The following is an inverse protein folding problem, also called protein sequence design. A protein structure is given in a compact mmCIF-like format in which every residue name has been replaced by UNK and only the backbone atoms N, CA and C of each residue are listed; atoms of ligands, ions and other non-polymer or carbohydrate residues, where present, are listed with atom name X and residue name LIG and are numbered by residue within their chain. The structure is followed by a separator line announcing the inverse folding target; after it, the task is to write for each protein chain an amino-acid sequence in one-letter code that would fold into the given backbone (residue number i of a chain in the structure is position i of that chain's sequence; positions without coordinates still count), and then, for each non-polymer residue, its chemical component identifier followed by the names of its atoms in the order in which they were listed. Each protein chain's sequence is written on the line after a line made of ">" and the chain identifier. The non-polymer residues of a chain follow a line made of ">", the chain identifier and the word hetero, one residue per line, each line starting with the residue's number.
data_IF_203396079638
#
_entry.id   IF_203396079638
#
_cell.length_a   1.000
_cell.length_b   1.000
_cell.length_c   1.000
_cell.angle_alpha   90.00
_cell.angle_beta   90.00
_cell.angle_gamma   90.00
#
_symmetry.space_group_name_H-M   'P 1'
#
loop_
_entity.id
_entity.type
_entity.pdbx_description
1 polymer ?
#
# COMPACT_ATOMS: atom_id res chain seq x y z
N UNK A 1 1.76 2.02 4.33
CA UNK A 1 0.68 2.07 3.46
C UNK A 1 0.19 3.37 3.13
N UNK A 2 -1.13 3.56 2.03
CA UNK A 2 -1.33 4.80 1.78
C UNK A 2 -2.72 4.94 1.55
N UNK A 3 -3.22 6.43 2.39
CA UNK A 3 -4.80 6.67 2.02
C UNK A 3 -4.66 7.51 0.52
N UNK A 4 -5.69 7.97 -0.02
CA UNK A 4 -5.88 9.11 -0.97
C UNK A 4 -7.09 9.91 -0.14
N UNK A 5 -6.51 11.22 -0.84
CA UNK A 5 -7.08 12.29 -0.14
C UNK A 5 -7.27 13.42 -1.70
N UNK A 6 -8.26 13.95 -2.06
CA UNK A 6 -8.59 15.26 -3.17
C UNK A 6 -7.81 16.35 -2.74
N UNK A 7 -6.86 16.83 -3.69
CA UNK A 7 -6.25 18.58 -3.80
C UNK A 7 -6.95 19.53 -3.56
N UNK A 8 -8.62 19.10 -4.09
CA UNK A 8 -9.37 20.18 -3.81
C UNK A 8 -9.64 20.20 -2.21
N UNK A 9 -9.94 19.62 -1.23
CA UNK A 9 -10.14 19.55 -0.31
C UNK A 9 -8.63 20.08 1.02
N UNK A 10 -7.86 19.79 0.49
CA UNK A 10 -6.59 20.72 0.68
C UNK A 10 -6.75 21.95 0.36
N UNK A 11 -7.08 22.75 -0.94
CA UNK A 11 -7.48 24.40 -0.78
C UNK A 11 -8.33 24.65 -0.12
N UNK A 12 -9.69 23.75 0.05
CA UNK A 12 -10.56 24.50 0.91
C UNK A 12 -10.16 24.31 2.43
N UNK A 13 -9.50 23.94 2.90
CA UNK A 13 -8.78 23.65 4.53
C UNK A 13 -7.24 23.37 4.53
N UNK A 14 -7.05 24.30 4.07
CA UNK A 14 -5.19 24.53 4.63
C UNK A 14 -4.49 23.88 5.96
N UNK A 15 -5.15 24.15 7.01
CA UNK A 15 -5.27 23.20 7.86
C UNK A 15 -5.03 21.86 8.29
N UNK A 16 -5.81 21.23 7.67
CA UNK A 16 -5.74 19.47 7.03
C UNK A 16 -4.41 19.09 6.79
N UNK A 17 -3.54 19.94 6.30
CA UNK A 17 -2.24 19.10 5.99
C UNK A 17 -1.45 19.03 7.02
N UNK A 18 -1.61 19.60 7.52
CA UNK A 18 -0.90 19.55 9.46
C UNK A 18 -1.55 18.26 10.55
N UNK A 19 -2.69 17.43 9.73
CA UNK A 19 -2.82 16.43 10.21
C UNK A 19 -1.84 15.15 10.30
N UNK A 20 -1.45 15.11 11.65
CA UNK A 20 -0.46 13.88 11.71
C UNK A 20 -1.17 12.75 11.46
N UNK A 21 -0.32 11.80 10.54
CA UNK A 21 -0.79 10.19 10.63
C UNK A 21 -1.01 10.06 12.32
N UNK A 22 -1.75 9.03 12.87
CA UNK A 22 -2.07 8.32 13.82
C UNK A 22 -0.80 7.59 14.35
N UNK A 23 -0.25 8.07 15.73
CA UNK A 23 1.24 7.42 16.30
C UNK A 23 0.75 5.97 16.21
N UNK A 24 -0.15 4.62 16.20
CA UNK A 24 -0.51 3.53 16.13
C UNK A 24 0.51 2.66 14.52
N UNK A 25 -0.06 4.10 13.92
CA UNK A 25 0.12 3.70 12.11
C UNK A 25 1.63 4.76 11.35
N UNK A 26 2.57 4.58 11.96
CA UNK A 26 3.75 5.42 11.43
C UNK A 26 3.95 4.81 10.25
N UNK A 27 3.79 4.25 9.74
CA UNK A 27 4.18 3.69 8.18
C UNK A 27 3.12 3.95 7.01
N UNK A 28 2.00 5.00 7.60
CA UNK A 28 0.76 5.85 7.04
C UNK A 28 1.11 6.60 5.98
N UNK A 29 1.20 6.79 4.94
CA UNK A 29 1.38 8.32 3.79
C UNK A 29 -0.15 8.54 3.80
N UNK A 30 -0.29 9.89 3.10
CA UNK A 30 -1.46 10.39 2.31
C UNK A 30 -1.05 10.47 0.86
N UNK A 31 -1.30 10.11 0.02
CA UNK A 31 -1.41 10.07 -1.43
C UNK A 31 -3.11 11.79 -2.07
N UNK A 32 -2.16 12.62 -2.04
CA UNK A 32 -3.17 14.10 -2.73
C UNK A 32 -3.32 13.64 -4.34
N UNK A 33 -4.75 13.03 -4.77
CA UNK A 33 -4.76 13.36 -6.06
C UNK A 33 -5.43 14.46 -6.73
N UNK A 34 -5.44 15.13 -8.20
CA UNK A 34 -6.16 15.77 -8.10
C UNK A 34 -7.20 15.27 -8.45
N UNK A 35 -8.43 15.85 -8.08
CA UNK A 35 -9.62 15.28 -8.66
C UNK A 35 -10.57 16.20 -9.40
N UNK A 36 -11.55 16.31 -9.89
CA UNK A 36 -12.49 16.63 -10.85
C UNK A 36 -13.00 18.23 -10.52
N UNK A 37 -12.85 18.82 -9.33
CA UNK A 37 -13.38 20.01 -8.20
C UNK A 37 -11.49 20.74 -9.02
N UNK A 38 -10.38 19.94 -8.70
CA UNK A 38 -9.43 20.71 -9.12
C UNK A 38 -8.99 20.45 -10.85
N UNK A 39 -9.24 19.59 -11.13
CA UNK A 39 -9.08 19.70 -12.67
C UNK A 39 -10.11 21.36 -13.33
N UNK A 40 -11.16 21.37 -12.77
CA UNK A 40 -11.97 22.50 -13.32
C UNK A 40 -11.80 23.59 -12.60
N UNK A 41 -11.34 23.67 -11.90
CA UNK A 41 -10.30 24.85 -10.88
C UNK A 41 -9.63 25.17 -11.73
N UNK A 42 -8.40 24.27 -12.14
CA UNK A 42 -7.18 24.45 -12.75
C UNK A 42 -7.50 24.79 -14.23
N UNK A 43 -8.74 24.43 -15.00
CA UNK A 43 -8.66 24.55 -16.24
C UNK A 43 -9.10 25.78 -16.70
N UNK A 44 -8.20 26.61 -16.69
CA UNK A 44 -8.12 27.72 -17.72
C UNK A 44 -7.46 27.44 -19.05
N UNK A 45 -8.40 28.61 -19.59
CA UNK A 45 -7.60 28.40 -21.11
C UNK A 45 -8.96 26.76 -22.34
N UNK A 46 -10.09 26.83 -21.21
CA UNK A 46 -10.99 25.70 -22.51
C UNK A 46 -10.42 24.18 -22.66
N UNK A 47 -9.40 23.40 -21.94
CA UNK A 47 -8.67 22.88 -22.32
C UNK A 47 -7.98 22.60 -23.14
N UNK A 48 -7.00 23.51 -23.76
CA UNK A 48 -6.20 23.97 -24.91
C UNK A 48 -4.33 23.64 -24.18
N UNK A 49 -4.51 24.25 -22.98
CA UNK A 49 -3.06 24.07 -22.15
C UNK A 49 -2.42 22.83 -22.16
N UNK A 50 -1.25 22.02 -22.44
CA UNK A 50 -0.96 20.70 -22.59
C UNK A 50 -0.44 20.49 -21.61
N UNK A 51 0.29 22.03 -20.90
CA UNK A 51 1.12 21.81 -19.24
C UNK A 51 0.71 22.95 -18.31
N UNK A 52 0.58 21.92 -17.60
CA UNK A 52 -0.47 22.95 -16.67
C UNK A 52 0.84 23.39 -15.25
N UNK A 53 1.01 24.37 -15.16
CA UNK A 53 2.21 25.05 -14.21
C UNK A 53 1.63 24.66 -12.75
N UNK A 54 1.99 24.34 -11.86
CA UNK A 54 1.89 23.83 -10.38
C UNK A 54 2.88 24.81 -9.50
N UNK A 55 1.80 25.98 -8.81
CA UNK A 55 2.67 27.12 -8.30
C UNK A 55 2.39 26.81 -6.77
N UNK A 56 1.84 25.74 -6.45
CA UNK A 56 1.20 25.55 -4.51
C UNK A 56 1.88 23.61 -4.47
N UNK A 57 1.77 23.96 -3.26
CA UNK A 57 1.82 22.36 -2.55
C UNK A 57 0.37 22.09 -2.05
N UNK A 58 0.45 20.67 -1.76
CA UNK A 58 0.88 19.54 -2.19
C UNK A 58 1.43 19.58 -3.64
N UNK A 59 2.12 18.65 -4.10
CA UNK A 59 2.00 17.82 -5.21
C UNK A 59 1.07 16.82 -5.30
N UNK A 60 0.42 16.63 -6.49
CA UNK A 60 -0.43 15.75 -6.92
C UNK A 60 0.50 14.25 -7.10
N UNK A 61 0.09 13.01 -6.66
CA UNK A 61 0.74 12.10 -6.87
C UNK A 61 -0.20 10.86 -7.87
N UNK A 62 -1.15 11.59 -8.31
CA UNK A 62 -1.94 10.70 -10.10
C UNK A 62 -1.16 11.20 -10.93
N UNK A 63 -0.17 12.34 -11.22
CA UNK A 63 0.21 12.58 -12.38
C UNK A 63 2.24 12.73 -12.36
N UNK A 64 2.53 12.39 -13.27
CA UNK A 64 4.58 12.66 -13.33
C UNK A 64 4.46 14.54 -13.92
N UNK A 65 5.59 14.80 -12.98
CA UNK A 65 5.57 16.38 -12.79
C UNK A 65 6.66 16.49 -14.02
N UNK A 66 7.38 17.46 -14.25
CA UNK A 66 8.34 18.22 -14.56
C UNK A 66 9.23 19.11 -13.93
N UNK A 67 9.75 19.05 -13.49
CA UNK A 67 10.78 20.63 -12.74
C UNK A 67 11.95 21.17 -13.89
N UNK A 68 11.34 22.22 -14.34
CA UNK A 68 11.83 23.27 -15.66
C UNK A 68 12.66 24.30 -14.79
N UNK A 69 14.18 23.99 -15.12
CA UNK A 69 14.42 25.45 -15.21
C UNK A 69 14.91 26.21 -16.61
N UNK A 70 14.01 27.43 -16.34
CA UNK A 70 14.37 28.27 -17.22
C UNK A 70 15.78 28.89 -17.38
N UNK A 71 16.06 29.41 -18.69
CA UNK A 71 17.49 29.88 -18.81
C UNK A 71 16.79 30.71 -20.21
N UNK A 72 17.66 31.59 -20.18
CA UNK A 72 17.64 32.43 -20.75
C UNK A 72 18.69 32.68 -22.52
N UNK A 73 19.67 31.60 -22.14
CA UNK A 73 20.30 31.63 -22.77
C UNK A 73 20.74 29.91 -23.40
N UNK A 74 19.91 29.11 -22.83
CA UNK A 74 20.21 28.06 -22.86
C UNK A 74 18.75 27.13 -23.13
N UNK A 75 18.87 26.09 -23.79
CA UNK A 75 17.43 24.84 -23.85
C UNK A 75 17.25 25.09 -22.20
N UNK A 76 15.77 24.80 -21.82
CA UNK A 76 15.45 24.46 -20.60
C UNK A 76 15.98 23.68 -20.18
N UNK A 77 16.42 22.95 -19.27
CA UNK A 77 16.37 21.87 -18.94
C UNK A 77 15.41 21.14 -18.02
N UNK A 78 14.76 20.00 -18.99
CA UNK A 78 13.47 19.71 -18.27
C UNK A 78 13.63 17.79 -17.22
N UNK A 79 13.62 17.96 -16.29
CA UNK A 79 13.73 16.69 -15.68
C UNK A 79 12.13 16.03 -14.94
N UNK A 80 11.76 14.97 -15.61
CA UNK A 80 10.24 14.63 -15.42
C UNK A 80 10.56 13.70 -14.15
N UNK A 81 9.75 13.74 -13.16
CA UNK A 81 9.62 12.93 -11.89
C UNK A 81 8.51 12.88 -11.45
N UNK A 82 8.28 11.82 -10.54
CA UNK A 82 7.35 11.30 -9.30
C UNK A 82 7.82 11.77 -8.36
N UNK A 83 7.05 12.64 -7.64
CA UNK A 83 7.27 13.24 -5.85
C UNK A 83 5.97 12.12 -5.09
N UNK A 84 6.64 11.42 -4.74
CA UNK A 84 5.64 10.58 -3.48
C UNK A 84 6.05 11.01 -2.10
N UNK A 85 5.07 11.41 -1.45
CA UNK A 85 5.22 12.01 0.09
C UNK A 85 5.79 10.97 0.82
N UNK A 86 6.66 11.26 1.82
CA UNK A 86 7.49 10.20 2.77
C UNK A 86 6.35 10.11 3.75
N UNK A 87 6.00 8.52 4.33
CA UNK A 87 5.58 8.03 5.14
C UNK A 87 5.75 8.84 6.94
N UNK A 88 5.13 8.43 7.38
CA UNK A 88 4.84 9.08 8.85
C UNK A 88 4.80 10.75 9.35
N UNK A 89 4.72 11.04 8.02
CA UNK A 89 5.19 12.67 7.87
C UNK A 89 3.84 12.90 7.51
N UNK A 90 3.18 14.53 8.14
CA UNK A 90 2.11 15.23 7.58
C UNK A 90 2.41 15.96 6.02
N UNK A 91 1.69 16.26 5.41
CA UNK A 91 2.15 16.79 4.37
C UNK A 91 2.23 18.36 4.23
N UNK A 92 1.98 19.19 5.26
CA UNK A 92 2.78 20.43 5.85
C UNK A 92 4.38 20.56 5.45
N UNK A 93 4.77 19.45 6.19
CA UNK A 93 5.99 19.05 6.23
C UNK A 93 6.72 19.18 4.77
N UNK A 94 6.44 19.02 3.34
CA UNK A 94 6.76 19.38 2.71
C UNK A 94 7.97 18.12 2.13
N UNK A 95 7.89 16.81 2.54
CA UNK A 95 8.89 15.81 2.76
C UNK A 95 8.53 15.12 1.75
N UNK A 96 9.27 14.63 0.53
CA UNK A 96 9.08 14.20 -0.57
C UNK A 96 10.05 12.74 -0.82
N UNK A 97 10.13 11.51 -1.30
CA UNK A 97 10.68 11.46 -2.64
C UNK A 97 10.84 11.39 -3.88
N UNK A 98 11.70 11.72 -4.60
CA UNK A 98 12.04 11.98 -5.80
C UNK A 98 12.43 11.16 -6.71
N UNK A 99 11.75 10.48 -7.30
CA UNK A 99 11.77 9.50 -8.45
C UNK A 99 11.79 9.47 -9.45
N UNK A 100 12.67 9.44 -10.53
CA UNK A 100 13.17 9.55 -12.26
C UNK A 100 11.62 8.86 -12.67
N UNK A 101 11.10 9.46 -13.33
CA UNK A 101 10.43 9.53 -14.31
C UNK A 101 10.08 8.84 -15.96
N UNK A 102 11.81 9.45 -16.15
CA UNK A 102 12.04 9.03 -17.33
C UNK A 102 13.81 8.92 -17.84
N UNK A 103 14.33 8.55 -18.87
CA UNK A 103 15.55 7.99 -18.87
C UNK A 103 16.30 6.86 -18.12
N UNK A 104 17.44 7.13 -18.29
CA UNK A 104 18.25 5.84 -17.78
C UNK A 104 17.88 5.47 -16.64
N UNK A 105 17.52 6.07 -15.18
CA UNK A 105 17.37 6.17 -14.15
C UNK A 105 16.28 6.24 -13.92
N UNK A 106 15.28 5.69 -14.49
CA UNK A 106 13.75 5.65 -14.77
C UNK A 106 13.13 4.60 -13.57
N UNK A 107 12.61 5.30 -12.48
CA UNK A 107 12.06 4.29 -11.08
C UNK A 107 12.55 4.45 -10.01
N UNK A 108 14.29 4.81 -10.14
CA UNK A 108 15.29 4.70 -9.26
C UNK A 108 14.82 6.21 -8.73
N UNK A 109 15.11 6.27 -7.13
CA UNK A 109 15.20 7.83 -6.36
C UNK A 109 16.01 8.55 -6.34
N UNK A 110 15.98 9.99 -6.73
CA UNK A 110 17.14 10.82 -6.50
C UNK A 110 17.88 10.54 -4.72
N UNK A 111 19.29 10.83 -4.88
CA UNK A 111 20.03 10.55 -3.52
C UNK A 111 20.70 11.37 -3.41
N UNK A 112 20.82 12.42 -2.18
CA UNK A 112 21.47 13.77 -1.83
C UNK A 112 23.14 12.77 -1.83
N UNK A 113 24.06 13.92 -2.38
CA UNK A 113 25.68 13.59 -2.00
C UNK A 113 25.32 13.80 -0.44
N UNK A 114 26.52 13.45 0.02
CA UNK A 114 27.19 13.93 1.66
C UNK A 114 28.27 15.01 1.17
N UNK A 115 28.44 16.42 2.13
CA UNK A 115 28.92 17.35 2.24
C UNK A 115 30.68 16.63 1.74
N UNK A 116 30.86 15.91 2.79
CA UNK A 116 32.50 15.19 2.65
C UNK A 116 32.64 14.61 1.69
N UNK A 117 31.61 14.45 0.47
CA UNK A 117 31.95 13.69 -0.56
C UNK A 117 32.63 14.68 -1.89
N UNK A 118 31.57 16.21 -1.42
CA UNK A 118 31.90 17.26 -2.31
C UNK A 118 33.69 17.40 -2.70
N UNK A 119 34.03 17.08 -4.16
CA UNK A 119 35.43 17.27 -4.46
C UNK A 119 35.82 18.96 -4.53
N UNK A 120 36.69 19.45 -3.45
CA UNK A 120 37.08 20.53 -4.00
C UNK A 120 38.11 20.34 -4.80
N UNK A 121 37.94 20.92 -6.67
CA UNK A 121 38.60 21.17 -7.47
C UNK A 121 39.24 21.76 -7.56
N UNK A 122 41.01 22.42 -8.20
CA UNK A 122 41.41 23.17 -8.32
C UNK A 122 40.94 24.60 -9.48
N UNK A 123 40.81 26.23 -8.38
CA UNK A 123 40.46 27.04 -8.88
C UNK A 123 39.09 27.01 -8.74
N UNK A 124 39.04 27.34 -6.98
CA UNK A 124 37.65 28.62 -6.70
C UNK A 124 36.66 28.10 -7.21
N UNK A 125 35.87 26.81 -7.18
CA UNK A 125 34.79 26.52 -7.59
C UNK A 125 34.35 24.80 -7.19
N UNK A 126 33.59 25.01 -6.41
CA UNK A 126 33.06 23.66 -5.13
C UNK A 126 32.58 22.63 -6.57
N UNK A 127 33.19 21.83 -7.22
CA UNK A 127 32.30 21.31 -8.07
C UNK A 127 31.69 20.13 -7.14
N UNK A 128 30.26 20.02 -7.21
CA UNK A 128 29.31 18.92 -6.53
C UNK A 128 29.30 18.13 -7.87
N UNK A 129 29.92 16.90 -7.48
CA UNK A 129 29.88 15.69 -8.56
C UNK A 129 28.22 15.20 -7.19
N UNK A 130 26.72 15.39 -8.38
CA UNK A 130 25.61 15.01 -8.13
C UNK A 130 25.89 12.98 -7.94
N UNK A 131 25.56 12.82 -7.18
CA UNK A 131 25.44 11.13 -6.81
C UNK A 131 23.91 10.55 -8.37
N UNK A 132 24.47 9.63 -8.99
CA UNK A 132 23.61 9.08 -9.48
C UNK A 132 21.86 8.41 -8.88
N UNK A 133 20.79 8.61 -9.51
CA UNK A 133 19.63 8.15 -8.77
C UNK A 133 20.35 6.38 -8.53
N UNK A 134 19.44 6.13 -7.50
CA UNK A 134 19.91 4.69 -6.62
C UNK A 134 18.31 3.76 -6.60
N UNK A 135 18.41 2.99 -6.16
CA UNK A 135 17.55 2.29 -5.79
C UNK A 135 16.68 2.79 -4.58
N UNK A 136 15.23 2.58 -4.45
CA UNK A 136 14.37 3.11 -3.33
C UNK A 136 14.65 2.34 -2.19
N UNK A 137 14.91 3.31 -1.31
CA UNK A 137 15.14 2.63 -0.11
C UNK A 137 14.40 3.79 1.07
N UNK A 138 13.40 3.27 1.76
CA UNK A 138 12.29 4.23 2.77
C UNK A 138 13.22 4.33 3.70
N UNK A 139 14.16 3.88 4.33
CA UNK A 139 14.71 4.43 5.52
C UNK A 139 16.30 5.24 5.28
N UNK A 140 16.87 5.53 3.84
CA UNK A 140 17.71 6.27 3.68
C UNK A 140 17.38 8.16 3.40
N UNK A 141 17.39 8.24 4.74
CA UNK A 141 17.21 9.61 4.74
C UNK A 141 17.81 11.26 3.67
N UNK A 142 18.69 10.18 2.74
CA UNK A 142 19.34 11.08 1.75
C UNK A 142 18.41 10.81 0.51
N UNK A 143 17.31 9.97 0.95
CA UNK A 143 16.52 10.15 -0.42
C UNK A 143 15.56 11.05 -0.03
N UNK A 144 14.84 11.52 1.39
CA UNK A 144 14.10 12.61 1.39
C UNK A 144 14.57 14.14 1.12
N UNK A 145 13.44 14.77 0.57
CA UNK A 145 13.54 16.31 0.25
C UNK A 145 12.93 16.78 1.04
N UNK A 146 12.72 18.12 1.82
CA UNK A 146 11.88 18.95 2.13
C UNK A 146 11.61 19.95 0.94
N UNK A 147 10.89 20.10 0.14
CA UNK A 147 10.31 21.31 -0.60
C UNK A 147 9.63 22.96 -0.27
N UNK A 148 10.66 23.56 -1.08
CA UNK A 148 10.42 24.88 -0.53
C UNK A 148 10.03 25.55 -1.48
N UNK A 149 9.06 26.61 -1.07
CA UNK A 149 8.83 28.06 -2.32
C UNK A 149 10.24 28.83 -2.24
N UNK A 150 10.71 29.42 -3.01
CA UNK A 150 11.45 30.56 -3.79
C UNK A 150 10.71 32.10 -3.65
N UNK A 151 11.06 32.99 -3.04
CA UNK A 151 10.99 34.43 -3.06
C UNK A 151 10.35 35.15 -4.27
N UNK A 152 11.61 34.58 -5.48
CA UNK A 152 11.57 35.06 -6.75
C UNK A 152 10.40 33.86 -7.55
N UNK A 153 9.94 33.19 -6.85
CA UNK A 153 8.49 32.22 -7.98
C UNK A 153 8.93 30.89 -7.80
N UNK A 154 8.23 29.22 -7.79
CA UNK A 154 9.11 28.09 -8.12
C UNK A 154 9.20 27.87 -6.79
N UNK A 155 9.98 26.74 -6.45
CA UNK A 155 10.53 26.13 -5.70
C UNK A 155 12.01 25.30 -5.40
N UNK A 156 12.59 25.27 -4.75
CA UNK A 156 13.80 24.41 -4.38
C UNK A 156 13.55 23.33 -3.50
N UNK A 157 14.83 22.60 -3.46
CA UNK A 157 14.68 21.40 -2.53
C UNK A 157 15.36 21.24 -1.56
N UNK A 158 15.54 20.82 -0.21
CA UNK A 158 16.49 20.86 0.91
C UNK A 158 16.61 19.35 1.08
N UNK A 159 17.62 18.62 1.43
CA UNK A 159 18.14 18.02 2.28
C UNK A 159 17.39 17.38 3.17
N UNK A 160 16.94 16.39 3.76
CA UNK A 160 16.26 16.12 5.45
C UNK A 160 17.90 15.61 5.95
N UNK A 161 18.83 14.57 5.26
CA UNK A 161 19.96 14.54 5.76
C UNK A 161 20.72 16.23 5.96
N UNK A 162 21.18 16.15 7.68
CA UNK A 162 21.53 17.35 7.78
C UNK A 162 23.22 17.83 6.81
N UNK A 163 23.95 17.24 6.90
CA UNK A 163 24.64 16.82 5.47
C UNK A 163 24.64 16.46 4.47
N UNK A 164 23.35 16.16 3.79
CA UNK A 164 23.22 16.02 2.73
C UNK A 164 22.85 17.28 1.45
N UNK A 165 23.63 16.87 0.24
CA UNK A 165 23.05 18.10 -1.01
C UNK A 165 22.43 17.48 -1.77
N UNK A 166 21.63 17.54 -1.76
CA UNK A 166 20.58 17.36 -3.04
C UNK A 166 21.07 17.59 -4.61
N UNK A 167 20.75 16.88 -5.31
CA UNK A 167 21.02 16.92 -7.25
C UNK A 167 20.86 18.61 -7.43
N UNK A 168 21.50 19.03 -8.59
CA UNK A 168 21.56 20.08 -9.22
C UNK A 168 20.30 20.72 -9.91
N UNK A 169 19.58 19.54 -10.02
CA UNK A 169 18.22 20.38 -10.72
C UNK A 169 17.27 20.15 -9.59
N UNK A 170 17.24 20.06 -8.17
CA UNK A 170 16.80 19.79 -6.92
C UNK A 170 17.09 20.95 -5.82
N UNK A 171 18.59 21.17 -5.85
CA UNK A 171 18.96 22.14 -4.77
C UNK A 171 18.85 23.48 -5.68
N UNK A 172 18.73 23.95 -6.68
CA UNK A 172 18.97 25.01 -7.71
C UNK A 172 17.74 25.69 -7.45
N UNK A 173 17.47 27.13 -7.13
CA UNK A 173 16.46 27.83 -6.67
C UNK A 173 15.55 28.34 -8.29
N UNK A 174 13.96 28.32 -7.74
CA UNK A 174 13.10 28.74 -8.43
C UNK A 174 12.59 28.11 -9.98
N UNK A 175 13.29 26.74 -9.65
CA UNK A 175 12.64 25.56 -10.18
C UNK A 175 11.04 25.75 -10.73
N UNK A 176 10.57 25.95 -11.90
CA UNK A 176 9.30 25.61 -11.79
C UNK A 176 8.22 24.04 -12.33
N UNK A 177 7.60 23.82 -11.85
CA UNK A 177 6.77 22.75 -11.93
C UNK A 177 5.44 22.34 -12.52
N UNK A 178 5.91 21.46 -13.76
CA UNK A 178 4.25 21.36 -14.67
C UNK A 178 3.89 20.20 -14.59
N UNK A 179 3.13 19.79 -14.43
CA UNK A 179 2.09 18.90 -15.07
C UNK A 179 2.41 18.08 -16.23
N UNK A 180 2.75 17.01 -16.29
CA UNK A 180 3.05 16.12 -17.85
C UNK A 180 2.03 15.52 -18.09
N UNK A 181 1.44 14.29 -17.68
CA UNK A 181 0.67 13.19 -17.75
C UNK A 181 -0.01 12.43 -16.46
N UNK A 182 -0.84 12.43 -16.74
CA UNK A 182 -1.90 11.70 -15.52
C UNK A 182 -1.27 10.10 -15.53
N UNK A 183 -1.28 9.53 -14.80
CA UNK A 183 -0.67 7.84 -14.36
C UNK A 183 -1.84 7.44 -14.89
N UNK A 184 -1.39 6.02 -15.76
CA UNK A 184 -2.40 5.64 -16.05
C UNK A 184 -3.38 4.41 -14.63
N UNK A 185 -4.83 4.27 -14.95
CA UNK A 185 -5.32 3.65 -13.71
C UNK A 185 -5.67 4.84 -12.99
N UNK A 186 -7.19 4.61 -13.17
CA UNK A 186 -7.70 5.55 -11.67
C UNK A 186 -7.20 5.72 -10.49
N UNK A 187 -6.88 6.14 -9.38
CA UNK A 187 -7.20 6.21 -8.04
C UNK A 187 -8.34 6.93 -7.80
N UNK A 188 -8.62 5.35 -6.57
CA UNK A 188 -10.57 6.22 -6.37
C UNK A 188 -9.90 6.43 -5.07
N UNK A 189 -11.26 6.80 -3.81
CA UNK A 189 -10.99 7.06 -2.82
C UNK A 189 -10.79 6.20 -2.05
N UNK A 190 -9.89 6.04 -0.87
CA UNK A 190 -9.67 5.40 0.08
C UNK A 190 -9.00 6.22 1.14
N UNK A 191 -9.96 5.59 2.10
CA UNK A 191 -10.05 6.33 3.22
C UNK A 191 -9.20 5.64 4.46
N UNK A 192 -8.42 4.47 4.26
CA UNK A 192 -8.10 3.68 5.10
C UNK A 192 -9.16 2.71 5.83
N UNK A 193 -9.18 2.49 7.25
CA UNK A 193 -10.44 1.66 7.73
C UNK A 193 -11.70 2.56 7.85
N UNK A 194 -12.78 1.48 7.23
CA UNK A 194 -14.06 2.55 7.01
C UNK A 194 -14.54 1.98 8.42
N UNK A 195 -15.05 3.26 9.22
CA UNK A 195 -15.33 3.24 10.48
C UNK A 195 -16.47 2.73 10.71
N UNK A 196 -17.53 3.22 9.23
CA UNK A 196 -18.83 2.81 9.28
C UNK A 196 -19.14 1.40 9.69
N UNK A 197 -18.40 0.62 8.94
CA UNK A 197 -17.82 -1.23 8.21
C UNK A 197 -17.60 -1.44 9.47
N UNK A 198 -16.96 -1.24 10.57
CA UNK A 198 -15.91 -1.61 11.06
C UNK A 198 -17.09 -2.34 12.91
N UNK A 199 -17.85 -1.68 12.59
CA UNK A 199 -18.77 -1.95 14.25
C UNK A 199 -19.40 -3.39 13.71
N UNK A 200 -19.77 -3.82 12.44
CA UNK A 200 -20.33 -5.39 11.79
C UNK A 200 -19.30 -6.05 11.52
N UNK A 201 -19.47 -7.24 12.43
CA UNK A 201 -19.32 -8.61 11.62
C UNK A 201 -19.66 -9.08 10.42
N UNK A 202 -19.23 -9.50 9.93
CA UNK A 202 -19.60 -10.33 8.24
C UNK A 202 -21.06 -10.83 8.35
N UNK A 203 -22.45 -10.78 7.86
CA UNK A 203 -23.07 -11.96 8.34
C UNK A 203 -22.21 -13.35 8.19
N UNK A 204 -23.41 -13.95 9.19
CA UNK A 204 -22.83 -15.85 9.40
C UNK A 204 -23.32 -16.17 7.95
N UNK A 205 -22.65 -17.48 7.90
CA UNK A 205 -22.89 -18.20 6.65
C UNK A 205 -24.38 -18.74 6.98
N UNK A 206 -25.36 -18.47 5.70
CA UNK A 206 -26.92 -18.82 6.05
C UNK A 206 -27.01 -20.09 5.36
N UNK A 207 -27.44 -21.14 5.71
CA UNK A 207 -27.96 -22.25 5.00
C UNK A 207 -29.38 -22.24 4.14
N UNK A 208 -29.36 -22.71 2.94
CA UNK A 208 -28.82 -23.53 1.96
C UNK A 208 -26.83 -22.54 1.75
N UNK A 209 -25.80 -23.40 1.75
CA UNK A 209 -25.03 -22.42 1.44
C UNK A 209 -24.66 -21.84 0.16
N UNK A 210 -24.90 -20.68 -0.25
CA UNK A 210 -24.25 -20.05 -1.50
C UNK A 210 -23.60 -21.00 -2.87
N UNK A 211 -23.78 -20.73 -3.52
CA UNK A 211 -22.43 -21.48 -4.94
C UNK A 211 -21.09 -21.04 -4.50
N UNK A 212 -20.25 -21.68 -4.55
CA UNK A 212 -18.76 -22.04 -3.82
C UNK A 212 -18.30 -20.29 -4.75
N UNK A 213 -18.61 -19.43 -5.57
CA UNK A 213 -18.19 -18.25 -5.95
C UNK A 213 -18.51 -17.08 -5.00
N UNK A 214 -19.84 -17.32 -4.20
CA UNK A 214 -20.42 -16.21 -3.71
C UNK A 214 -20.49 -16.80 -2.01
N UNK A 215 -19.92 -17.96 -1.40
CA UNK A 215 -19.39 -18.50 0.18
C UNK A 215 -19.00 -17.39 0.38
N UNK A 216 -17.79 -16.81 0.03
CA UNK A 216 -16.77 -15.95 0.38
C UNK A 216 -17.41 -14.55 0.08
N UNK A 217 -18.51 -14.11 0.33
CA UNK A 217 -19.01 -12.63 -0.32
C UNK A 217 -18.09 -11.93 0.99
N UNK A 218 -17.06 -11.37 1.12
CA UNK A 218 -15.89 -10.89 2.02
C UNK A 218 -16.43 -9.31 1.61
N UNK A 219 -17.03 -8.81 3.28
CA UNK A 219 -17.07 -7.50 3.33
C UNK A 219 -15.66 -6.72 3.08
N UNK A 220 -15.11 -5.72 2.38
CA UNK A 220 -14.26 -4.43 2.67
C UNK A 220 -14.43 -3.72 3.33
N UNK A 221 -13.69 -3.69 4.27
CA UNK A 221 -13.95 -2.57 5.73
C UNK A 221 -12.52 -1.92 5.34
N UNK A 222 -11.88 -1.97 4.65
CA UNK A 222 -10.53 -1.35 4.49
C UNK A 222 -10.00 -0.68 3.14
N UNK A 223 -9.53 0.29 2.68
CA UNK A 223 -8.59 0.46 1.53
C UNK A 223 -7.54 1.43 1.40
N UNK A 224 -6.87 0.73 0.91
CA UNK A 224 -5.03 1.80 1.30
C UNK A 224 -5.11 1.71 -0.35
N UNK A 225 -3.75 2.64 -0.85
CA UNK A 225 -2.38 2.14 -1.78
C UNK A 225 -1.42 1.94 -1.70
N UNK A 226 -0.50 0.90 -2.68
CA UNK A 226 0.80 1.05 -2.28
C UNK A 226 1.49 1.43 -3.12
N UNK A 227 2.41 2.99 -3.77
CA UNK A 227 3.45 2.57 -4.63
C UNK A 227 4.41 1.36 -4.68
N UNK A 228 4.49 0.41 -6.06
CA UNK A 228 5.42 -0.41 -6.61
C UNK A 228 6.65 -0.05 -5.66
N UNK A 229 7.21 0.81 -5.65
CA UNK A 229 8.13 0.87 -4.65
C UNK A 229 8.34 -0.21 -3.63
N UNK A 230 7.36 0.21 -2.98
CA UNK A 230 7.18 -1.08 -2.00
C UNK A 230 6.75 -2.13 -2.01
N UNK A 231 6.57 -2.48 -3.23
CA UNK A 231 6.77 -3.49 -3.66
C UNK A 231 7.09 -4.42 -5.03
N UNK A 232 7.88 -5.36 -4.81
CA UNK A 232 9.27 -5.84 -5.98
C UNK A 232 8.43 -7.31 -6.46
N UNK A 233 7.81 -6.78 -7.21
CA UNK A 233 7.56 -7.69 -8.57
C UNK A 233 8.69 -8.63 -9.65
N UNK A 234 9.09 -9.54 -10.20
CA UNK A 234 10.03 -10.41 -11.07
C UNK A 234 9.77 -8.96 -12.43
N UNK A 235 9.68 -7.40 -12.19
CA UNK A 235 9.67 -7.09 -13.90
C UNK A 235 10.64 -5.52 -13.49
N UNK A 236 11.52 -5.04 -14.42
CA UNK A 236 12.05 -4.03 -14.49
C UNK A 236 11.32 -2.77 -13.99
N UNK A 237 12.31 -2.16 -13.12
CA UNK A 237 11.18 -0.92 -12.63
C UNK A 237 10.76 0.29 -13.11
N UNK A 238 11.34 0.32 -14.99
CA UNK A 238 10.30 0.67 -15.69
C UNK A 238 9.12 0.17 -16.66
N UNK A 239 9.32 -0.80 -16.28
CA UNK A 239 7.66 -1.50 -16.25
C UNK A 239 6.47 -1.16 -15.38
N UNK A 240 6.78 -1.40 -14.44
CA UNK A 240 5.90 -0.87 -12.94
C UNK A 240 5.44 0.87 -13.02
N UNK A 241 6.48 1.70 -13.63
CA UNK A 241 6.46 3.04 -13.66
C UNK A 241 5.50 3.37 -14.78
N UNK A 242 5.34 2.45 -16.28
CA UNK A 242 4.61 2.08 -17.38
C UNK A 242 3.19 1.51 -16.95
N UNK A 243 3.14 0.69 -16.08
CA UNK A 243 2.06 -0.09 -15.87
C UNK A 243 0.73 -0.33 -14.73
N UNK A 244 2.23 -0.89 -13.60
CA UNK A 244 1.58 -0.34 -12.63
C UNK A 244 2.51 0.79 -11.49
N UNK A 245 1.87 1.72 -11.77
CA UNK A 245 2.49 2.64 -10.29
C UNK A 245 2.06 2.36 -9.15
N UNK A 246 0.87 2.15 -8.84
CA UNK A 246 0.30 1.43 -7.93
C UNK A 246 -0.55 0.00 -7.61
N UNK A 247 -0.77 -0.19 -6.69
CA UNK A 247 -1.58 -1.58 -6.19
C UNK A 247 -2.64 -1.00 -5.18
N UNK A 248 -3.45 -1.64 -5.34
CA UNK A 248 -4.84 -1.28 -4.24
C UNK A 248 -4.66 -2.42 -3.41
N UNK A 249 -4.65 -2.49 -2.27
CA UNK A 249 -4.72 -2.68 -1.04
C UNK A 249 -6.24 -2.45 -0.04
N UNK A 250 -6.78 -4.05 -0.09
CA UNK A 250 -8.47 -3.89 0.46
C UNK A 250 -7.91 -4.83 1.67
N UNK A 251 -8.73 -4.75 2.88
CA UNK A 251 -8.88 -5.42 4.04
C UNK A 251 -10.39 -5.97 4.26
N UNK A 252 -10.24 -7.17 3.68
CA UNK A 252 -11.41 -8.09 3.76
C UNK A 252 -11.99 -9.07 4.89
N UNK A 253 -12.94 -9.04 5.06
CA UNK A 253 -13.51 -10.12 6.33
C UNK A 253 -14.70 -11.07 5.38
N UNK A 254 -14.69 -12.33 5.88
CA UNK A 254 -15.48 -13.38 5.50
C UNK A 254 -14.99 -14.51 6.57
N UNK A 255 -15.82 -15.77 6.49
CA UNK A 255 -16.20 -16.85 7.78
C UNK A 255 -15.70 -17.89 6.88
N UNK A 256 -14.55 -18.68 6.85
CA UNK A 256 -13.77 -19.47 6.39
C UNK A 256 -14.54 -21.02 7.51
N UNK A 257 -14.61 -21.88 6.81
CA UNK A 257 -15.74 -22.87 7.12
C UNK A 257 -14.13 -24.01 7.54
N UNK A 258 -13.83 -24.56 8.66
CA UNK A 258 -12.87 -25.19 9.32
C UNK A 258 -13.33 -26.20 10.18
N UNK A 259 -14.48 -26.45 10.21
CA UNK A 259 -15.29 -28.13 10.62
C UNK A 259 -16.55 -28.45 9.81
N UNK A 260 -16.92 -29.43 9.42
CA UNK A 260 -18.42 -29.64 8.96
C UNK A 260 -18.67 -31.13 9.22
N UNK A 261 -19.84 -31.13 9.28
CA UNK A 261 -20.53 -33.23 9.39
C UNK A 261 -21.82 -32.95 9.04
N UNK A 262 -22.03 -33.71 8.50
CA UNK A 262 -23.23 -34.16 7.86
C UNK A 262 -24.11 -35.04 8.97
N UNK A 263 -25.51 -34.89 9.02
CA UNK A 263 -26.44 -35.74 9.81
C UNK A 263 -26.86 -37.43 9.15
N UNK A 264 -25.80 -38.06 8.85
CA UNK A 264 -25.26 -39.86 8.38
C UNK A 264 -26.44 -40.02 9.42
N UNK A 265 -26.99 -40.14 10.76
CA UNK A 265 -27.35 -40.42 11.43
C UNK A 265 -28.17 -40.18 12.71
N UNK A 266 -29.13 -40.07 13.23
CA UNK A 266 -29.83 -39.67 14.26
C UNK A 266 -29.20 -39.50 15.51
N UNK A 267 -28.12 -40.29 16.28
CA UNK A 267 -27.49 -40.68 17.29
C UNK A 267 -26.78 -40.17 17.82
N UNK A 268 -25.97 -39.11 16.88
CA UNK A 268 -25.22 -37.97 17.22
C UNK A 268 -25.44 -37.22 18.62
N UNK A 269 -25.32 -37.39 20.03
CA UNK A 269 -25.59 -36.31 21.05
C UNK A 269 -25.15 -35.41 21.00
N UNK A 270 -23.58 -35.51 20.21
CA UNK A 270 -22.62 -34.19 20.69
C UNK A 270 -21.56 -34.34 19.40
N UNK A 271 -21.25 -32.86 18.71
CA UNK A 271 -20.01 -33.23 18.08
C UNK A 271 -19.01 -32.63 18.58
N UNK A 272 -17.84 -32.86 18.05
CA UNK A 272 -16.64 -33.03 18.67
C UNK A 272 -15.90 -32.63 17.48
N UNK A 273 -15.59 -31.36 17.72
CA UNK A 273 -14.90 -30.12 16.39
C UNK A 273 -13.28 -30.58 17.24
N UNK A 274 -12.32 -31.25 16.28
CA UNK A 274 -11.31 -31.38 16.31
C UNK A 274 -10.72 -30.74 14.89
N UNK A 275 -9.70 -29.50 15.01
CA UNK A 275 -9.55 -28.99 13.70
C UNK A 275 -8.08 -28.02 13.50
N UNK A 276 -6.67 -28.37 13.13
CA UNK A 276 -5.76 -27.57 13.12
C UNK A 276 -6.09 -26.23 12.02
N UNK A 277 -5.89 -25.21 12.34
CA UNK A 277 -5.92 -24.25 11.78
C UNK A 277 -4.84 -22.67 12.07
N UNK A 278 -4.01 -23.26 10.51
CA UNK A 278 -3.04 -22.14 9.93
C UNK A 278 -3.79 -20.29 10.90
N UNK A 279 -2.87 -19.99 11.27
CA UNK A 279 -3.22 -18.35 11.82
C UNK A 279 -3.35 -17.50 11.15
N UNK A 280 -1.47 -17.48 10.36
CA UNK A 280 -1.48 -16.55 9.47
C UNK A 280 -0.76 -17.40 8.19
N UNK A 281 -1.63 -16.86 7.27
CA UNK A 281 -1.12 -17.82 6.03
C UNK A 281 -0.75 -16.37 4.30
N UNK A 282 -0.34 -16.76 3.77
CA UNK A 282 0.75 -15.70 2.60
C UNK A 282 -0.39 -16.44 1.31
N UNK A 283 -0.81 -16.35 0.26
CA UNK A 283 -1.20 -16.71 -1.06
C UNK A 283 0.09 -15.95 -2.29
N UNK A 284 0.53 -16.05 -2.89
CA UNK A 284 0.54 -15.33 -3.66
C UNK A 284 0.19 -15.88 -4.93
N UNK A 285 -0.17 -15.28 -6.16
CA UNK A 285 -0.90 -15.71 -7.15
C UNK A 285 -2.11 -16.77 -7.01
N UNK A 286 -2.35 -17.02 -5.66
CA UNK A 286 -3.51 -18.06 -5.14
C UNK A 286 -2.70 -19.25 -4.55
N UNK A 287 -1.62 -19.60 -4.59
CA UNK A 287 -0.72 -20.20 -4.03
C UNK A 287 0.21 -20.18 -2.96
N UNK A 288 0.11 -21.13 -1.61
CA UNK A 288 0.54 -20.83 -0.24
C UNK A 288 2.33 -20.96 -0.51
N UNK A 289 2.22 -19.84 -0.10
CA UNK A 289 4.28 -18.89 0.03
C UNK A 289 4.35 -18.90 1.56
N UNK A 290 5.51 -18.69 0.99
CA UNK A 290 6.85 -19.16 2.66
C UNK A 290 7.25 -17.54 2.55
N UNK A 291 7.00 -17.32 3.78
CA UNK A 291 6.99 -15.68 4.24
C UNK A 291 8.82 -15.73 5.05
N UNK A 292 9.59 -15.06 3.97
CA UNK A 292 10.78 -15.08 4.80
C UNK A 292 11.11 -13.40 5.68
N UNK A 293 11.27 -13.02 6.66
CA UNK A 293 11.00 -11.53 7.16
C UNK A 293 12.91 -11.20 7.23
N UNK A 294 13.35 -10.49 6.27
CA UNK A 294 14.89 -10.07 6.58
C UNK A 294 15.12 -8.15 6.68
N UNK A 295 15.15 -8.36 8.01
CA UNK A 295 15.19 -6.46 8.29
C UNK A 295 16.26 -6.27 8.36
N UNK A 296 17.28 -6.55 7.76
CA UNK A 296 18.27 -5.78 7.14
C UNK A 296 17.89 -5.32 5.50
N UNK A 297 17.53 -5.78 4.58
CA UNK A 297 17.22 -5.83 3.74
C UNK A 297 15.88 -4.81 3.47
N UNK A 298 15.29 -4.87 4.40
CA UNK A 298 13.70 -4.16 4.14
C UNK A 298 13.03 -4.46 3.77
N UNK A 299 13.19 -5.60 3.50
CA UNK A 299 11.75 -5.99 2.41
C UNK A 299 11.49 -7.96 3.60
N UNK A 300 10.21 -7.99 3.48
CA UNK A 300 9.67 -9.49 3.42
C UNK A 300 9.62 -10.29 2.15
N UNK A 301 10.15 -11.14 2.14
CA UNK A 301 9.94 -12.18 0.92
C UNK A 301 9.08 -12.90 1.06
N UNK A 302 8.05 -13.29 -0.06
CA UNK A 302 7.13 -14.31 -0.30
C UNK A 302 7.66 -15.12 -1.38
N UNK A 303 7.83 -16.57 -1.20
CA UNK A 303 8.49 -17.27 -2.06
C UNK A 303 7.23 -18.16 -2.27
N UNK A 304 6.92 -18.81 -3.73
CA UNK A 304 6.27 -20.10 -3.74
C UNK A 304 7.27 -21.03 -3.59
N UNK A 305 6.90 -22.10 -3.02
CA UNK A 305 7.32 -23.05 -3.16
C UNK A 305 7.57 -23.92 -4.18
N UNK A 306 9.08 -24.51 -5.09
CA UNK A 306 8.91 -25.09 -6.39
C UNK A 306 8.15 -26.48 -6.27
N UNK A 307 7.65 -27.55 -5.65
CA UNK A 307 7.28 -28.15 -5.37
C UNK A 307 5.22 -28.06 -5.96
N UNK A 308 5.19 -26.42 -5.77
CA UNK A 308 4.01 -26.04 -6.16
C UNK A 308 3.75 -25.45 -7.27
N UNK A 309 4.84 -25.22 -7.99
CA UNK A 309 4.99 -25.23 -9.28
C UNK A 309 5.04 -25.67 -10.34
N UNK A 310 3.96 -25.34 -11.45
CA UNK A 310 4.46 -26.60 -13.10
C UNK A 310 5.72 -26.20 -13.61
N UNK A 311 6.55 -25.35 -13.72
CA UNK A 311 7.59 -25.13 -14.14
C UNK A 311 8.38 -24.68 -13.14
N UNK A 312 9.41 -25.30 -13.24
CA UNK A 312 10.86 -24.70 -12.35
C UNK A 312 11.36 -23.27 -12.07
N UNK A 313 10.69 -22.32 -12.49
CA UNK A 313 10.67 -20.93 -12.06
C UNK A 313 10.25 -20.64 -10.46
N UNK A 314 11.33 -20.12 -9.79
CA UNK A 314 10.98 -19.48 -8.62
C UNK A 314 10.25 -18.82 -8.67
N UNK A 315 8.68 -17.86 -8.07
CA UNK A 315 8.16 -17.07 -8.42
C UNK A 315 8.41 -16.33 -7.27
N UNK A 316 8.52 -15.16 -7.11
CA UNK A 316 8.90 -14.56 -6.08
C UNK A 316 8.19 -13.06 -5.83
N UNK A 317 7.95 -12.78 -4.27
CA UNK A 317 7.09 -11.51 -4.40
C UNK A 317 7.93 -10.56 -3.24
N UNK A 318 8.25 -9.02 -3.59
CA UNK A 318 8.87 -8.39 -2.29
C UNK A 318 8.09 -7.91 -1.36
N UNK A 319 7.79 -7.87 -0.19
CA UNK A 319 7.10 -6.35 0.21
C UNK A 319 8.05 -5.64 0.92
N UNK A 320 7.72 -4.27 0.96
CA UNK A 320 8.67 -3.29 2.20
C UNK A 320 8.24 -3.38 3.62
N UNK A 321 9.15 -3.67 4.38
CA UNK A 321 8.86 -4.12 5.80
C UNK A 321 7.62 -2.72 6.47
N UNK A 322 8.08 -1.22 5.73
CA UNK A 322 6.74 -0.37 5.89
C UNK A 322 5.23 -1.27 5.80
N UNK A 323 5.08 -1.66 3.89
CA UNK A 323 4.17 -2.04 4.57
C UNK A 323 3.43 -3.47 5.09
N UNK A 324 4.44 -3.67 5.16
CA UNK A 324 4.54 -5.59 6.25
C UNK A 324 3.54 -5.11 7.74
N UNK A 325 4.29 -4.02 8.25
CA UNK A 325 4.69 -3.85 9.71
C UNK A 325 3.14 -3.05 9.47
N UNK A 326 2.60 -1.99 8.81
CA UNK A 326 1.36 -1.16 8.55
C UNK A 326 0.40 -2.65 8.78
N UNK A 327 0.65 -3.65 8.10
CA UNK A 327 -0.75 -4.69 7.77
C UNK A 327 -0.53 -4.93 9.04
N UNK A 328 0.60 -5.91 9.71
CA UNK A 328 0.27 -6.70 11.54
C UNK A 328 0.11 -5.57 12.11
N UNK A 329 0.26 -4.17 12.25
CA UNK A 329 -0.32 -3.24 12.70
C UNK A 329 -1.61 -3.19 13.09
N UNK A 330 -2.32 -2.79 12.19
CA UNK A 330 -3.51 -2.68 12.04
C UNK A 330 -4.69 -3.68 12.17
N UNK A 331 -4.08 -5.35 12.27
CA UNK A 331 -4.51 -6.62 12.64
C UNK A 331 -4.39 -6.58 14.19
N UNK A 332 -3.20 -6.51 14.89
CA UNK A 332 -3.31 -6.47 16.10
C UNK A 332 -3.68 -5.29 17.28
N UNK A 333 -4.11 -4.13 16.75
CA UNK A 333 -5.07 -2.94 16.97
C UNK A 333 -6.60 -3.70 17.01
N UNK A 334 -6.77 -4.91 15.98
CA UNK A 334 -8.21 -5.03 15.84
C UNK A 334 -8.17 -6.74 16.36
N UNK A 335 -7.52 -7.11 17.55
CA UNK A 335 -7.48 -8.16 18.35
C UNK A 335 -6.92 -9.63 17.78
N UNK A 336 -5.50 -8.88 17.30
CA UNK A 336 -4.56 -10.01 16.63
C UNK A 336 -3.72 -10.51 17.68
N UNK A 337 -3.96 -11.72 18.01
CA UNK A 337 -3.01 -11.89 19.30
C UNK A 337 -1.24 -12.25 18.62
N UNK A 338 -0.58 -11.75 18.58
CA UNK A 338 0.87 -12.16 17.92
C UNK A 338 1.41 -12.77 18.75
N UNK A 339 1.51 -13.00 20.24
CA UNK A 339 2.01 -14.41 21.27
C UNK A 339 1.53 -15.44 20.99
N UNK A 340 0.30 -16.03 20.36
CA UNK A 340 -0.17 -17.32 20.38
C UNK A 340 0.87 -17.53 19.14
N UNK A 341 0.93 -19.39 18.99
CA UNK A 341 1.42 -20.41 18.42
C UNK A 341 0.54 -20.07 16.69
N UNK A 342 1.75 -19.99 15.89
CA UNK A 342 0.74 -20.05 14.23
C UNK A 342 0.05 -20.74 13.87
N UNK A 343 0.41 -22.35 14.38
CA UNK A 343 -0.34 -23.16 13.99
C UNK A 343 -1.01 -23.59 15.58
N UNK A 344 -3.05 -23.14 15.35
CA UNK A 344 -3.63 -23.81 16.63
C UNK A 344 -4.92 -24.64 16.22
N UNK A 345 -4.35 -25.95 17.39
CA UNK A 345 -5.69 -26.56 17.32
C UNK A 345 -6.87 -26.10 17.97
N UNK A 346 -7.73 -26.21 17.29
CA UNK A 346 -9.20 -25.77 17.83
C UNK A 346 -10.12 -27.38 18.49
N UNK A 347 -10.31 -27.28 19.93
CA UNK A 347 -10.87 -28.46 20.16
C UNK A 347 -12.40 -27.87 20.69
N UNK A 348 -13.27 -28.58 20.23
CA UNK A 348 -15.02 -27.92 21.44
C UNK A 348 -15.70 -29.05 20.83
N UNK A 349 -16.27 -28.98 21.66
CA UNK A 349 -17.96 -29.33 21.94
C UNK A 349 -19.26 -28.86 21.51
N UNK A 350 -20.08 -29.28 20.84
CA UNK A 350 -20.82 -28.60 20.52
C UNK A 350 -22.36 -29.70 20.82
N UNK A 351 -22.98 -29.50 21.83
CA UNK A 351 -24.15 -30.42 21.97
C UNK A 351 -25.60 -30.46 21.05
N UNK A 352 -26.39 -31.30 21.01
CA UNK A 352 -27.55 -31.24 19.92
C UNK A 352 -28.23 -30.98 20.74
N UNK A 353 -28.72 -29.98 20.90
CA UNK A 353 -30.09 -29.44 21.88
C UNK A 353 -31.44 -30.12 21.78
N UNK A 354 -31.77 -30.08 22.99
CA UNK A 354 -33.03 -31.13 22.69
C UNK A 354 -34.23 -30.74 21.43
N UNK A 355 -33.88 -29.38 21.26
CA UNK A 355 -35.53 -29.46 20.59
C UNK A 355 -35.16 -29.60 18.87
N UNK A 356 -33.67 -29.76 18.26
CA UNK A 356 -33.25 -30.56 17.16
C UNK A 356 -32.96 -32.14 17.25
N UNK A 357 -33.43 -32.59 18.80
CA UNK A 357 -33.73 -34.12 18.92
C UNK A 357 -35.09 -34.96 18.35
N UNK A 358 -35.67 -33.91 18.56
CA UNK A 358 -37.14 -33.72 18.70
C UNK A 358 -38.03 -33.30 17.12
N UNK A 359 -38.01 -32.09 17.06
CA UNK A 359 -38.46 -31.44 16.16
C UNK A 359 -38.25 -30.78 15.28
N UNK A 360 -37.11 -31.04 14.89
CA UNK A 360 -35.96 -30.45 13.41
C UNK A 360 -34.97 -31.30 13.06
N UNK A 361 -34.53 -32.60 12.03
CA UNK A 361 -33.67 -33.21 11.58
C UNK A 361 -32.67 -32.04 10.90
N UNK A 362 -31.95 -31.94 11.46
CA UNK A 362 -30.95 -30.78 11.08
C UNK A 362 -29.80 -31.97 9.84
N UNK A 363 -29.68 -31.41 8.89
CA UNK A 363 -28.76 -32.20 7.56
C UNK A 363 -27.30 -31.63 8.17
N UNK A 364 -26.76 -30.34 8.00
CA UNK A 364 -25.40 -30.60 8.30
C UNK A 364 -25.20 -29.67 9.25
N UNK A 365 -23.70 -29.55 9.98
CA UNK A 365 -23.11 -28.62 11.03
C UNK A 365 -21.67 -28.23 10.41
N UNK A 366 -22.00 -26.77 10.19
CA UNK A 366 -20.54 -26.13 9.88
C UNK A 366 -19.95 -25.57 11.25
N UNK A 367 -18.54 -25.22 11.51
CA UNK A 367 -17.51 -24.29 12.07
C UNK A 367 -17.07 -23.43 11.44
N UNK A 368 -17.12 -21.96 11.83
CA UNK A 368 -16.38 -20.84 10.45
C UNK A 368 -15.53 -20.69 11.58
N UNK A 369 -14.33 -19.93 11.08
CA UNK A 369 -13.67 -19.07 12.13
C UNK A 369 -14.06 -17.01 11.19
N UNK A 370 -13.40 -16.70 11.74
CA UNK A 370 -13.50 -14.80 11.33
C UNK A 370 -12.01 -15.05 10.57
N UNK A 371 -12.00 -14.61 9.36
CA UNK A 371 -10.87 -14.62 8.56
C UNK A 371 -11.15 -12.61 7.89
N UNK A 372 -9.74 -12.19 8.87
CA UNK A 372 -9.15 -10.98 7.93
C UNK A 372 -8.14 -10.89 6.79
N UNK A 373 -8.32 -10.52 5.83
CA UNK A 373 -7.50 -10.79 4.33
C UNK A 373 -7.37 -9.62 4.12
N UNK A 374 -5.74 -9.15 4.06
CA UNK A 374 -5.22 -8.30 2.64
C UNK A 374 -4.87 -8.57 1.51
N UNK A 375 -5.97 -8.05 0.69
CA UNK A 375 -5.90 -8.48 -1.01
C UNK A 375 -5.20 -7.69 -1.64
N UNK A 376 -4.04 -7.90 -2.46
CA UNK A 376 -3.31 -6.68 -3.08
C UNK A 376 -3.13 -7.12 -4.40
N UNK A 377 -3.90 -6.16 -5.25
CA UNK A 377 -4.61 -5.97 -6.66
C UNK A 377 -3.63 -4.99 -7.55
N UNK A 378 -3.09 -5.25 -8.32
CA UNK A 378 -2.74 -4.78 -9.35
C UNK A 378 -3.88 -3.67 -9.71
N UNK A 379 -3.80 -2.11 -10.57
CA UNK A 379 -5.00 -1.34 -11.10
C UNK A 379 -5.50 -2.40 -12.26
N UNK A 380 -5.30 -3.10 -13.01
CA UNK A 380 -5.90 -3.97 -14.02
C UNK A 380 -7.15 -5.27 -13.57
N UNK A 381 -6.93 -4.68 -11.58
CA UNK A 381 -7.45 -5.93 -11.08
C UNK A 381 -7.04 -6.99 -11.38
N UNK A 382 -5.71 -7.33 -11.48
CA UNK A 382 -5.15 -8.64 -11.29
C UNK A 382 -4.55 -8.44 -9.96
N UNK A 383 -5.02 -9.77 -8.90
CA UNK A 383 -4.70 -10.36 -7.87
C UNK A 383 -3.04 -10.65 -7.75
N UNK A 384 -2.59 -10.11 -6.99
CA UNK A 384 -1.15 -10.68 -6.93
C UNK A 384 -0.95 -11.39 -5.36
N UNK A 385 -1.50 -10.94 -4.45
CA UNK A 385 -1.38 -11.84 -2.94
C UNK A 385 -2.92 -11.44 -2.24
N UNK A 386 -2.53 -12.14 -1.69
CA UNK A 386 -3.40 -12.79 -0.13
C UNK A 386 -2.99 -12.54 1.17
N UNK A 387 -3.10 -12.05 2.24
CA UNK A 387 -2.43 -12.22 3.34
C UNK A 387 -3.70 -12.84 4.46
N UNK A 388 -3.75 -13.73 5.17
CA UNK A 388 -4.72 -14.14 5.90
C UNK A 388 -4.42 -14.16 7.20
N UNK A 389 -5.59 -13.84 7.96
CA UNK A 389 -5.19 -13.68 9.70
C UNK A 389 -6.38 -14.66 10.13
N UNK A 390 -6.52 -15.74 10.35
CA UNK A 390 -7.76 -16.37 11.06
C UNK A 390 -7.83 -15.91 12.98
N UNK A 391 -8.97 -15.70 13.18
CA UNK A 391 -9.36 -14.91 14.21
C UNK A 391 -9.50 -16.44 15.43
N UNK A 392 -8.82 -17.45 15.95
CA UNK A 392 -9.23 -18.27 16.24
C UNK A 392 -10.49 -18.40 17.71
N UNK A 393 -10.32 -16.76 18.09
CA UNK A 393 -10.80 -16.24 19.29
C UNK A 393 -12.53 -16.08 18.42
N UNK A 394 -12.80 -16.04 17.76
CA UNK A 394 -13.95 -15.65 17.32
C UNK A 394 -14.37 -16.64 15.71
N UNK A 395 -15.48 -17.56 17.19
CA UNK A 395 -15.73 -18.86 15.72
C UNK A 395 -17.18 -18.68 15.98
N UNK A 396 -17.88 -19.39 14.78
CA UNK A 396 -19.35 -19.21 14.64
C UNK A 396 -19.86 -21.08 14.52
N UNK A 397 -20.55 -21.76 14.96
CA UNK A 397 -21.22 -22.38 14.44
C UNK A 397 -22.46 -22.22 14.01
N UNK A 398 -22.57 -23.47 13.58
CA UNK A 398 -23.91 -23.69 12.44
C UNK A 398 -24.70 -24.50 12.56
N UNK A 399 -25.70 -24.38 12.44
CA UNK A 399 -27.33 -26.16 12.02
C UNK A 399 -27.71 -25.45 10.82
N UNK A 400 -28.01 -26.64 9.61
CA UNK A 400 -28.57 -26.38 8.46
C UNK A 400 -30.21 -26.99 9.18
#
# INVERSE_FOLDING_TARGET
>A
MYVTRGLSWYRKDPSALSIRPPDNAPNTGVLVITDEDTEEQDAYCWGMCEYKNIKTLPFPQNKILSIVHQSEFKNDSITKVWFLPVLGHPLSSHRYYVIRAKGHHQGKACTSSKRADICSCCFYSEVINDLKPRPFDPRDIYQQFEIRRYHGGGFYAKSVAYDGVPPDFLRKKGWQVRAHRSIRGQLHDALGLDESVQASLPPPPTFPLPPLHLRYAAVVIGRWYTPFLFLREEAKLWRHMKKSMFYEITLEQYWEEIYSKQNESNEDDSIVIDAMIKREEALVYGIESVIEVNPMLGFVTFTIPSNNLSQGNKVRLGMSLAVFESMRGIQVERGWMNDQEFDVRVERVEEVGRRRRVDMEWRRFGCYVLVESFSIRRLDGVLIMKHNFKHTHKIQCKWD
#
